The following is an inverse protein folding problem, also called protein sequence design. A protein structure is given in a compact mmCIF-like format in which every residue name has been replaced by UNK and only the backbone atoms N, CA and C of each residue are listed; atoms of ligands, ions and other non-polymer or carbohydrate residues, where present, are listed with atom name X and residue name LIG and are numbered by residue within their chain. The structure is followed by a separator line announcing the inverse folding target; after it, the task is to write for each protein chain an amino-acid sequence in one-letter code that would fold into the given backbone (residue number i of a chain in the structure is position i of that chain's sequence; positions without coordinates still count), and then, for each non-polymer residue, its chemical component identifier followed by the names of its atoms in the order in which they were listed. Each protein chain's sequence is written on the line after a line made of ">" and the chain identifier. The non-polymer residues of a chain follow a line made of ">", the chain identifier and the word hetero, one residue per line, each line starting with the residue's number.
data_IF_750082728327
#
_entry.id   IF_750082728327
#
_cell.length_a   1.000
_cell.length_b   1.000
_cell.length_c   1.000
_cell.angle_alpha   90.00
_cell.angle_beta   90.00
_cell.angle_gamma   90.00
#
_symmetry.space_group_name_H-M   'P 1'
#
loop_
_entity.id
_entity.type
_entity.pdbx_description
1 polymer ?
#
# COMPACT_ATOMS: atom_id res chain seq x y z
N UNK A 1 -19.90 -11.82 17.02
CA UNK A 1 -18.80 -12.25 16.45
C UNK A 1 -19.04 -11.18 14.78
N UNK A 2 -18.13 -10.69 14.47
CA UNK A 2 -18.45 -10.34 13.24
C UNK A 2 -17.94 -11.19 11.94
N UNK A 3 -18.66 -11.46 10.85
CA UNK A 3 -17.87 -12.56 10.15
C UNK A 3 -17.01 -11.36 9.04
N UNK A 4 -16.05 -11.71 8.79
CA UNK A 4 -14.68 -11.32 8.04
C UNK A 4 -14.89 -12.17 6.63
N UNK A 5 -15.02 -11.54 5.40
CA UNK A 5 -14.20 -12.09 4.16
C UNK A 5 -13.07 -11.73 3.78
N UNK A 6 -12.26 -12.62 3.93
CA UNK A 6 -10.95 -11.14 3.09
C UNK A 6 -10.29 -12.39 1.60
N UNK A 7 -10.67 -11.41 0.67
CA UNK A 7 -10.68 -11.89 -0.94
C UNK A 7 -9.38 -11.89 -1.23
N UNK A 8 -8.73 -12.78 -1.66
CA UNK A 8 -7.22 -12.92 -1.62
C UNK A 8 -6.23 -13.74 -0.79
N UNK A 9 -5.70 -14.68 -1.31
CA UNK A 9 -5.00 -16.11 -0.52
C UNK A 9 -3.50 -16.12 -0.25
N UNK A 10 -3.34 -14.67 -1.29
CA UNK A 10 -1.55 -14.89 -0.72
C UNK A 10 -1.28 -14.04 0.61
N UNK A 11 0.30 -13.79 0.43
CA UNK A 11 0.86 -13.43 1.85
C UNK A 11 0.24 -12.18 2.60
N UNK A 12 -0.05 -11.32 2.18
CA UNK A 12 -0.98 -10.41 3.05
C UNK A 12 -2.03 -10.50 3.53
N UNK A 13 -2.98 -10.97 2.53
CA UNK A 13 -4.76 -11.85 2.75
C UNK A 13 -4.26 -12.85 4.01
N UNK A 14 -3.13 -13.79 3.75
CA UNK A 14 -3.25 -14.67 5.03
C UNK A 14 -2.75 -14.35 6.38
N UNK A 15 -2.05 -12.68 6.46
CA UNK A 15 -0.96 -12.28 7.23
C UNK A 15 -2.69 -11.50 8.14
N UNK A 16 -4.03 -10.90 7.43
CA UNK A 16 -4.86 -10.91 7.86
C UNK A 16 -5.76 -11.51 8.20
N UNK A 17 -5.70 -12.86 7.97
CA UNK A 17 -6.51 -13.53 8.74
C UNK A 17 -5.80 -14.16 10.05
N UNK A 18 -4.70 -14.66 9.69
CA UNK A 18 -3.82 -14.78 10.91
C UNK A 18 -4.09 -13.75 12.39
N UNK A 19 -3.93 -12.67 11.95
CA UNK A 19 -4.50 -11.31 13.35
C UNK A 19 -5.49 -11.07 13.43
N UNK A 20 -6.71 -11.66 12.69
CA UNK A 20 -8.03 -11.13 12.68
C UNK A 20 -8.61 -12.86 13.53
N UNK A 21 -8.03 -13.89 13.12
CA UNK A 21 -8.40 -14.97 13.95
C UNK A 21 -8.28 -15.31 15.73
N UNK A 22 -7.09 -14.54 15.93
CA UNK A 22 -6.14 -14.42 17.13
C UNK A 22 -7.12 -13.77 18.21
N UNK A 23 -8.27 -12.86 17.05
CA UNK A 23 -9.43 -12.15 17.92
C UNK A 23 -10.79 -12.93 18.48
N UNK A 24 -11.43 -13.42 19.67
CA UNK A 24 -12.27 -13.87 19.43
C UNK A 24 -13.43 -13.40 19.02
N UNK A 25 -13.27 -12.04 18.61
CA UNK A 25 -14.19 -11.24 17.96
C UNK A 25 -14.88 -11.38 16.79
N UNK A 26 -14.02 -12.53 16.09
CA UNK A 26 -13.99 -12.84 14.30
C UNK A 26 -14.02 -13.86 14.15
N UNK A 27 -15.08 -14.23 13.15
CA UNK A 27 -15.04 -15.19 12.35
C UNK A 27 -14.82 -14.51 10.86
N UNK A 28 -13.71 -15.73 10.47
CA UNK A 28 -12.45 -15.30 9.09
C UNK A 28 -12.90 -16.25 8.29
N UNK A 29 -13.34 -16.18 6.95
CA UNK A 29 -13.07 -16.84 5.43
C UNK A 29 -12.41 -16.23 4.55
N UNK A 30 -11.68 -16.61 4.26
CA UNK A 30 -10.81 -16.46 3.06
C UNK A 30 -11.14 -16.95 1.64
N UNK A 31 -11.18 -16.03 0.91
CA UNK A 31 -11.67 -16.30 -0.68
C UNK A 31 -10.38 -16.33 -1.53
N UNK A 32 -10.17 -17.09 -2.03
CA UNK A 32 -9.03 -16.89 -4.03
C UNK A 32 -9.73 -17.78 -5.06
N UNK A 33 -9.39 -17.71 -6.34
CA UNK A 33 -9.51 -18.44 -6.92
C UNK A 33 -8.94 -19.67 -7.20
N UNK A 34 -7.72 -18.90 -6.92
CA UNK A 34 -6.25 -20.01 -6.76
C UNK A 34 -6.82 -21.45 -5.39
N UNK A 35 -6.86 -22.55 -6.13
CA UNK A 35 -7.29 -23.23 -4.74
C UNK A 35 -6.17 -23.89 -4.24
N UNK A 36 -4.89 -23.93 -4.51
CA UNK A 36 -3.41 -24.17 -4.25
C UNK A 36 -3.05 -23.11 -3.87
N UNK A 37 -3.33 -21.95 -3.56
CA UNK A 37 -3.40 -20.53 -2.67
C UNK A 37 -4.13 -20.49 -0.94
N UNK A 38 -5.46 -21.21 -1.53
CA UNK A 38 -6.46 -21.60 -0.61
C UNK A 38 -5.43 -22.84 0.13
N UNK A 39 -5.45 -24.14 -0.06
CA UNK A 39 -5.00 -25.23 0.91
C UNK A 39 -3.72 -25.17 1.65
N UNK A 40 -2.75 -23.82 0.78
CA UNK A 40 -1.52 -23.83 2.04
C UNK A 40 -2.28 -22.75 2.91
N UNK A 41 -3.38 -22.40 3.30
CA UNK A 41 -3.69 -21.63 4.92
C UNK A 41 -3.71 -22.99 6.02
N UNK A 42 -2.75 -22.52 6.43
CA UNK A 42 -2.48 -23.41 7.58
C UNK A 42 -3.00 -23.06 8.85
N UNK A 43 -4.50 -23.20 8.64
CA UNK A 43 -5.37 -21.76 10.13
C UNK A 43 -6.54 -22.95 10.30
N UNK A 44 -6.85 -23.69 11.35
CA UNK A 44 -7.78 -24.67 11.22
C UNK A 44 -9.06 -23.71 11.92
N UNK A 45 -9.32 -22.39 12.18
CA UNK A 45 -10.25 -21.44 12.32
C UNK A 45 -10.59 -20.41 11.60
N UNK A 46 -9.52 -20.57 10.43
CA UNK A 46 -10.34 -20.10 9.27
C UNK A 46 -10.59 -20.74 8.26
N UNK A 47 -11.95 -20.65 7.56
CA UNK A 47 -12.72 -20.84 6.44
C UNK A 47 -12.20 -20.18 5.00
N UNK A 48 -12.48 -21.82 4.26
CA UNK A 48 -12.08 -20.96 2.69
C UNK A 48 -13.12 -21.24 1.89
N UNK A 49 -13.02 -20.64 0.82
CA UNK A 49 -13.92 -20.79 -0.19
C UNK A 49 -13.13 -20.38 -1.78
N UNK A 50 -13.55 -21.24 -2.38
CA UNK A 50 -13.29 -20.73 -4.12
C UNK A 50 -13.93 -19.67 -4.63
N UNK A 51 -13.43 -18.87 -5.06
CA UNK A 51 -14.19 -17.85 -5.40
C UNK A 51 -13.51 -16.83 -6.53
N UNK A 52 -14.01 -16.33 -7.79
CA UNK A 52 -13.22 -15.75 -8.90
C UNK A 52 -14.28 -14.27 -8.17
N UNK A 53 -13.17 -12.95 -8.09
CA UNK A 53 -13.72 -12.02 -7.56
C UNK A 53 -13.41 -11.11 -9.07
N UNK A 54 -13.69 -11.50 -10.17
CA UNK A 54 -13.84 -11.06 -11.29
C UNK A 54 -15.33 -10.39 -11.76
N UNK A 55 -16.27 -11.22 -10.83
CA UNK A 55 -17.84 -10.59 -11.24
C UNK A 55 -17.90 -10.53 -9.77
N UNK A 56 -19.10 -8.83 -10.19
CA UNK A 56 -19.33 -8.71 -8.90
C UNK A 56 -20.60 -8.92 -8.56
N UNK A 57 -21.39 -9.85 -9.06
CA UNK A 57 -22.43 -10.47 -8.91
C UNK A 57 -22.49 -11.85 -8.07
N UNK A 58 -20.94 -12.36 -8.52
CA UNK A 58 -20.29 -13.82 -7.84
C UNK A 58 -20.17 -13.01 -6.28
N UNK A 59 -19.48 -12.11 -6.70
CA UNK A 59 -18.56 -11.31 -5.08
C UNK A 59 -19.88 -11.20 -4.19
N UNK A 60 -21.33 -10.67 -4.32
CA UNK A 60 -22.22 -9.96 -3.55
C UNK A 60 -22.65 -11.25 -3.27
N UNK A 61 -22.79 -12.34 -3.85
CA UNK A 61 -23.43 -13.73 -3.55
C UNK A 61 -22.81 -14.50 -2.28
N UNK A 62 -21.54 -14.35 -2.42
CA UNK A 62 -20.44 -14.93 -1.35
C UNK A 62 -20.52 -14.15 -0.51
N UNK A 63 -20.36 -12.91 -0.30
CA UNK A 63 -20.37 -11.98 0.56
C UNK A 63 -21.87 -11.77 1.66
N UNK A 64 -22.57 -12.82 0.84
CA UNK A 64 -24.17 -12.70 1.72
C UNK A 64 -23.87 -13.41 2.93
N UNK A 65 -24.58 -12.21 4.06
CA UNK A 65 -24.36 -12.54 6.06
C UNK A 65 -22.83 -12.37 6.38
N UNK A 66 -22.02 -11.82 5.50
CA UNK A 66 -20.67 -11.42 6.05
C UNK A 66 -21.07 -10.09 6.41
N UNK A 67 -20.43 -9.44 7.64
CA UNK A 67 -20.75 -7.83 8.23
C UNK A 67 -19.77 -6.96 7.17
N UNK A 68 -18.52 -7.36 6.75
CA UNK A 68 -17.27 -6.96 6.60
C UNK A 68 -16.26 -7.45 5.25
N UNK A 69 -15.73 -6.86 4.47
CA UNK A 69 -14.82 -7.70 3.72
C UNK A 69 -13.81 -6.87 3.36
N UNK A 70 -12.29 -7.27 3.59
CA UNK A 70 -11.12 -6.75 3.07
C UNK A 70 -10.30 -7.25 2.08
N UNK A 71 -10.29 -6.55 1.26
CA UNK A 71 -9.63 -6.53 -0.56
C UNK A 71 -7.84 -6.95 -0.41
N UNK A 72 -7.36 -7.88 -0.08
CA UNK A 72 -5.80 -8.35 -0.58
C UNK A 72 -5.67 -8.87 -1.68
N UNK A 73 -6.58 -8.44 -2.79
CA UNK A 73 -6.58 -8.75 -4.33
C UNK A 73 -5.77 -7.82 -5.29
N UNK A 74 -5.11 -8.14 -6.35
CA UNK A 74 -4.76 -7.04 -6.79
C UNK A 74 -5.50 -5.84 -7.19
N UNK A 75 -4.78 -5.02 -7.67
CA UNK A 75 -5.79 -3.27 -7.36
C UNK A 75 -6.48 -3.06 -8.67
N UNK A 76 -6.55 -4.00 -9.33
CA UNK A 76 -6.97 -4.07 -10.53
C UNK A 76 -8.45 -4.71 -10.26
N UNK A 77 -9.28 -5.34 -9.50
CA UNK A 77 -10.14 -6.04 -8.78
C UNK A 77 -10.57 -5.16 -7.77
N UNK A 78 -10.35 -4.20 -7.53
CA UNK A 78 -10.83 -3.41 -6.60
C UNK A 78 -12.30 -2.72 -6.56
N UNK A 79 -12.35 -2.32 -8.32
CA UNK A 79 -13.82 -1.81 -8.33
C UNK A 79 -15.06 -2.73 -8.17
N UNK A 80 -14.35 -4.17 -8.38
CA UNK A 80 -15.39 -5.11 -8.85
C UNK A 80 -16.09 -5.79 -7.24
N UNK A 81 -14.95 -5.58 -6.58
CA UNK A 81 -14.91 -6.44 -5.15
C UNK A 81 -15.80 -5.00 -4.48
N UNK A 82 -15.13 -4.42 -4.78
CA UNK A 82 -16.16 -3.15 -4.03
C UNK A 82 -17.51 -3.00 -4.27
N UNK A 83 -18.10 -2.93 -5.82
CA UNK A 83 -18.88 -3.21 -5.67
C UNK A 83 -20.34 -4.46 -5.34
N UNK A 84 -19.32 -5.41 -5.22
CA UNK A 84 -20.03 -6.56 -4.66
C UNK A 84 -20.13 -6.47 -3.09
N UNK A 85 -19.43 -5.72 -2.33
CA UNK A 85 -19.71 -5.40 -1.32
C UNK A 85 -20.82 -4.66 -1.10
N UNK A 86 -21.15 -3.24 -2.13
CA UNK A 86 -21.92 -2.46 -1.47
C UNK A 86 -23.44 -3.19 -1.88
N UNK A 87 -23.19 -3.82 -2.84
CA UNK A 87 -24.95 -5.01 -3.00
C UNK A 87 -24.80 -5.70 -1.68
N UNK A 88 -23.78 -6.44 -1.28
CA UNK A 88 -24.09 -7.43 -0.30
C UNK A 88 -24.39 -6.83 1.31
N UNK A 89 -24.34 -5.38 1.05
CA UNK A 89 -24.25 -4.99 2.65
C UNK A 89 -23.41 -4.69 3.34
N UNK A 90 -22.24 -5.43 2.52
CA UNK A 90 -21.19 -5.37 3.85
C UNK A 90 -20.16 -4.07 4.01
N UNK A 91 -19.49 -3.33 5.24
CA UNK A 91 -18.68 -2.92 5.00
C UNK A 91 -17.24 -3.26 4.15
N UNK A 92 -16.79 -2.25 3.53
CA UNK A 92 -15.17 -2.59 2.76
C UNK A 92 -13.77 -2.10 2.97
N UNK A 93 -13.29 -2.47 2.91
CA UNK A 93 -11.56 -2.00 3.33
C UNK A 93 -10.88 -2.66 2.25
N UNK A 94 -9.72 -2.50 2.10
CA UNK A 94 -8.67 -2.23 0.51
C UNK A 94 -7.73 -2.13 0.84
N UNK A 95 -6.02 -2.14 0.40
CA UNK A 95 -5.05 -1.85 0.54
C UNK A 95 -4.46 -1.23 -0.66
N UNK A 96 -5.45 -0.77 -1.59
CA UNK A 96 -4.99 -0.29 -3.50
C UNK A 96 -3.84 0.75 -2.64
N UNK A 97 -2.93 0.86 -3.52
CA UNK A 97 -1.86 2.12 -3.86
C UNK A 97 -2.47 2.36 -5.14
N UNK A 98 -3.51 2.02 -5.88
CA UNK A 98 -4.03 2.52 -7.24
C UNK A 98 -4.58 3.69 -7.28
N UNK A 99 -4.75 4.76 -7.53
CA UNK A 99 -5.44 6.33 -7.62
C UNK A 99 -6.83 5.85 -8.40
N UNK A 100 -6.83 5.62 -9.27
CA UNK A 100 -7.71 5.27 -10.24
C UNK A 100 -9.30 3.92 -9.47
N UNK A 101 -8.65 2.89 -8.95
CA UNK A 101 -9.17 2.09 -8.17
C UNK A 101 -9.81 2.79 -6.93
N UNK A 102 -8.84 3.64 -6.08
CA UNK A 102 -9.10 4.19 -4.92
C UNK A 102 -10.59 5.34 -5.13
N UNK A 103 -10.45 6.05 -6.80
CA UNK A 103 -11.46 7.04 -6.75
C UNK A 103 -12.55 6.01 -7.58
N UNK A 104 -12.56 5.16 -7.94
CA UNK A 104 -13.49 4.68 -8.28
C UNK A 104 -14.67 3.33 -6.82
N UNK A 105 -13.83 3.61 -6.00
CA UNK A 105 -14.31 3.14 -4.70
C UNK A 105 -15.27 4.85 -4.19
N UNK A 106 -14.47 5.57 -4.15
CA UNK A 106 -14.91 6.75 -3.51
C UNK A 106 -16.39 7.05 -4.26
N UNK A 107 -16.67 7.56 -5.81
CA UNK A 107 -17.77 7.26 -6.43
C UNK A 107 -18.48 6.17 -5.80
N UNK A 108 -18.26 4.59 -6.11
CA UNK A 108 -18.81 3.83 -5.75
C UNK A 108 -19.39 3.84 -4.22
N UNK A 109 -18.79 4.83 -3.35
CA UNK A 109 -19.22 4.38 -1.80
C UNK A 109 -20.65 5.75 -1.71
N UNK A 110 -20.78 6.36 -3.32
CA UNK A 110 -21.54 7.69 -2.91
C UNK A 110 -23.19 6.66 -2.50
N UNK A 111 -23.99 6.82 -1.45
CA UNK A 111 -25.28 6.45 -1.25
C UNK A 111 -25.26 5.25 -0.28
N UNK A 112 -24.03 4.59 -0.08
CA UNK A 112 -23.87 3.38 0.53
C UNK A 112 -24.31 3.11 1.88
N UNK A 113 -25.04 2.77 2.19
CA UNK A 113 -25.13 2.10 4.18
C UNK A 113 -24.23 2.10 5.04
N UNK A 114 -22.89 1.32 4.44
CA UNK A 114 -21.88 1.09 4.92
C UNK A 114 -20.49 2.07 4.69
N UNK A 115 -19.75 1.40 5.60
CA UNK A 115 -18.46 2.05 5.38
C UNK A 115 -18.00 1.58 4.74
N UNK A 116 -17.11 2.20 3.61
CA UNK A 116 -16.35 2.28 2.53
C UNK A 116 -14.29 2.42 3.14
N UNK A 117 -13.26 2.15 3.57
CA UNK A 117 -12.07 2.39 3.82
C UNK A 117 -11.62 1.90 2.61
N UNK A 118 -11.12 2.80 1.72
CA UNK A 118 -9.90 2.54 1.00
C UNK A 118 -8.13 2.53 1.71
N UNK A 119 -7.93 1.71 0.81
CA UNK A 119 -6.04 2.30 1.31
C UNK A 119 -5.76 1.86 2.91
N UNK A 120 -6.09 1.31 3.46
CA UNK A 120 -5.46 0.38 5.00
C UNK A 120 -4.75 -0.45 4.99
N UNK A 121 -3.80 0.00 4.27
CA UNK A 121 -1.92 -0.60 4.27
C UNK A 121 -1.22 0.02 4.84
N UNK A 122 0.06 -0.23 4.17
CA UNK A 122 1.10 0.50 4.59
C UNK A 122 1.49 2.08 4.43
N UNK A 123 1.62 2.17 2.90
CA UNK A 123 1.66 3.44 1.94
C UNK A 123 0.62 3.13 0.73
N UNK A 124 -0.67 3.34 0.67
CA UNK A 124 -1.11 4.41 0.84
C UNK A 124 -1.42 3.84 3.00
N UNK A 125 -2.13 4.19 3.74
CA UNK A 125 -2.15 4.09 5.39
C UNK A 125 -1.52 4.47 6.12
N UNK A 126 -0.84 3.31 6.87
CA UNK A 126 -0.07 3.66 8.38
C UNK A 126 0.85 5.16 7.95
N UNK A 127 1.53 5.06 6.72
CA UNK A 127 2.10 6.39 6.51
C UNK A 127 1.15 7.31 6.52
N UNK A 128 0.33 7.37 6.19
CA UNK A 128 -0.43 8.43 5.71
C UNK A 128 -1.62 8.91 7.32
N UNK A 129 -1.46 8.29 8.33
CA UNK A 129 -1.60 8.16 9.70
C UNK A 129 -0.69 8.91 10.16
N UNK A 130 0.67 8.23 10.26
CA UNK A 130 1.56 8.90 10.99
C UNK A 130 2.22 10.43 9.94
N UNK A 131 1.81 10.80 8.97
CA UNK A 131 2.14 11.89 8.44
C UNK A 131 0.75 13.03 9.17
N UNK A 132 -0.27 12.75 9.18
CA UNK A 132 -1.50 13.15 10.14
C UNK A 132 -0.82 13.77 11.29
N UNK A 133 -0.87 12.64 11.76
CA UNK A 133 -0.71 12.97 13.65
C UNK A 133 1.10 13.79 13.45
N UNK A 134 2.03 13.56 12.72
CA UNK A 134 3.08 14.83 12.57
C UNK A 134 2.61 16.10 12.63
N UNK A 135 1.81 16.51 11.07
CA UNK A 135 1.10 17.57 11.21
C UNK A 135 -0.02 18.08 12.21
N UNK A 136 -0.56 17.51 12.86
CA UNK A 136 -1.52 18.05 14.24
C UNK A 136 -0.10 19.00 15.14
N UNK A 137 0.78 18.35 15.20
CA UNK A 137 1.54 19.26 16.08
C UNK A 137 2.03 20.93 15.68
N UNK A 138 1.47 21.29 14.19
CA UNK A 138 2.84 22.40 13.82
C UNK A 138 0.93 23.53 13.41
N UNK A 139 1.62 24.21 13.98
CA UNK A 139 0.57 25.87 13.67
C UNK A 139 0.25 26.26 12.13
N UNK A 140 1.74 25.85 11.49
CA UNK A 140 1.97 25.94 10.26
C UNK A 140 2.90 25.06 9.80
N UNK A 141 2.57 24.37 8.85
CA UNK A 141 3.44 23.51 8.28
C UNK A 141 4.17 23.81 6.77
N UNK A 142 5.76 24.20 6.90
CA UNK A 142 5.87 24.19 5.86
C UNK A 142 6.25 22.92 4.67
N UNK A 143 6.69 21.84 5.19
CA UNK A 143 6.72 20.63 4.71
C UNK A 143 6.20 19.46 5.36
N UNK A 144 5.90 18.58 4.80
CA UNK A 144 5.75 17.30 5.37
C UNK A 144 5.94 16.24 4.47
N UNK A 145 7.20 14.89 4.62
CA UNK A 145 7.94 15.13 3.54
C UNK A 145 7.24 13.41 4.55
N UNK A 146 6.46 12.21 3.20
CA UNK A 146 6.80 11.03 3.96
C UNK A 146 7.35 9.83 3.01
N UNK A 147 8.32 8.95 3.86
CA UNK A 147 9.02 7.71 2.78
C UNK A 147 8.68 7.01 3.24
N UNK A 148 8.89 5.68 2.37
CA UNK A 148 8.51 4.46 2.79
C UNK A 148 9.60 3.48 2.00
N UNK A 149 9.74 2.21 2.30
CA UNK A 149 10.75 1.43 1.84
C UNK A 149 9.71 -0.04 2.59
N UNK A 150 9.56 -0.75 1.78
CA UNK A 150 9.99 -2.43 1.49
C UNK A 150 11.36 -2.62 1.00
N UNK A 151 11.97 -3.83 1.47
CA UNK A 151 13.11 -3.45 1.14
C UNK A 151 13.83 -4.72 1.90
N UNK A 152 15.01 -5.48 1.19
CA UNK A 152 15.64 -6.32 1.42
C UNK A 152 16.51 -6.68 2.70
N UNK A 153 16.81 -7.42 3.62
CA UNK A 153 17.77 -6.91 4.60
C UNK A 153 19.30 -7.49 4.04
N UNK A 154 19.30 -7.78 2.79
CA UNK A 154 20.39 -8.09 2.24
C UNK A 154 20.70 -7.97 0.31
N UNK A 155 20.89 -6.51 0.14
CA UNK A 155 20.62 -6.00 -1.35
C UNK A 155 22.00 -6.92 -1.72
N UNK A 156 21.88 -8.17 -2.60
CA UNK A 156 22.72 -8.76 -3.46
C UNK A 156 23.02 -8.42 -4.62
N UNK A 157 21.86 -8.00 -4.95
CA UNK A 157 21.06 -8.23 -6.88
C UNK A 157 21.79 -6.49 -7.22
N UNK A 158 21.86 -6.44 -8.89
CA UNK A 158 22.28 -5.03 -8.65
C UNK A 158 20.95 -3.81 -9.02
N UNK A 159 19.73 -4.55 -8.97
CA UNK A 159 18.67 -3.69 -8.57
C UNK A 159 18.67 -3.64 -7.38
N UNK A 160 19.26 -4.09 -6.10
CA UNK A 160 19.08 -4.32 -4.92
C UNK A 160 17.73 -4.55 -4.36
N UNK A 161 17.04 -5.30 -5.21
CA UNK A 161 15.46 -5.52 -4.17
C UNK A 161 14.85 -6.90 -4.70
N UNK A 162 14.06 -7.03 -3.47
CA UNK A 162 13.50 -8.31 -3.75
C UNK A 162 11.88 -8.48 -3.73
N UNK A 163 11.10 -9.19 -4.74
CA UNK A 163 9.22 -9.12 -4.43
C UNK A 163 9.28 -9.31 -3.08
N UNK A 164 8.68 -8.71 -2.56
CA UNK A 164 8.01 -9.04 -0.99
C UNK A 164 6.66 -8.76 -1.42
N UNK A 165 5.70 -8.01 -1.99
CA UNK A 165 4.22 -7.46 -2.14
C UNK A 165 4.48 -7.99 -3.79
N UNK A 166 2.83 -7.16 -4.23
CA UNK A 166 2.21 -7.50 -5.44
C UNK A 166 3.27 -6.85 -6.39
N UNK A 167 3.81 -7.66 -7.50
CA UNK A 167 4.54 -7.11 -9.01
C UNK A 167 3.93 -6.02 -9.83
N UNK A 168 2.90 -6.28 -10.03
CA UNK A 168 1.67 -5.42 -10.67
C UNK A 168 1.19 -3.88 -9.56
N UNK A 169 1.45 -4.16 -8.60
CA UNK A 169 1.20 -2.82 -7.86
C UNK A 169 2.75 -1.89 -7.69
N UNK A 170 4.12 -2.83 -7.63
CA UNK A 170 5.25 -1.85 -7.74
C UNK A 170 5.36 -1.82 -9.05
N UNK A 171 5.09 -2.10 -10.42
CA UNK A 171 4.86 -1.50 -11.70
C UNK A 171 4.38 -0.18 -11.77
N UNK A 172 3.12 -0.61 -11.29
CA UNK A 172 1.85 0.65 -11.11
C UNK A 172 2.45 2.08 -10.67
N UNK A 173 3.57 1.90 -9.60
CA UNK A 173 3.75 3.19 -8.73
C UNK A 173 4.75 3.92 -9.34
N UNK A 174 5.51 3.35 -10.23
CA UNK A 174 6.79 3.74 -10.60
C UNK A 174 6.21 4.37 -11.88
N UNK A 175 4.95 3.84 -12.82
CA UNK A 175 4.47 4.54 -14.32
C UNK A 175 3.74 5.40 -13.56
N UNK A 176 2.95 5.96 -13.20
CA UNK A 176 1.58 7.07 -13.08
C UNK A 176 2.21 7.90 -12.21
N UNK A 177 1.19 9.67 -12.26
CA UNK A 177 1.73 10.59 -11.84
C UNK A 177 1.39 10.57 -10.42
N UNK A 178 1.99 11.42 -9.49
CA UNK A 178 2.50 11.23 -7.79
C UNK A 178 1.27 12.68 -7.38
N UNK A 179 0.25 12.37 -6.32
CA UNK A 179 -0.25 13.08 -5.75
C UNK A 179 0.91 14.09 -4.97
N UNK A 180 0.88 15.42 -5.01
CA UNK A 180 1.67 16.26 -4.09
C UNK A 180 1.28 17.85 -3.48
N UNK A 181 1.56 18.49 -2.55
CA UNK A 181 1.22 20.05 -2.42
C UNK A 181 2.73 20.18 -2.66
N UNK A 182 2.35 21.36 -3.58
CA UNK A 182 3.63 22.44 -3.73
C UNK A 182 3.07 23.87 -3.99
N UNK A 183 3.52 24.69 -2.88
CA UNK A 183 2.95 26.05 -3.36
C UNK A 183 1.98 25.83 -2.46
N UNK A 184 1.67 25.37 -1.60
CA UNK A 184 -0.19 25.07 -0.95
C UNK A 184 -0.98 25.00 -2.24
N UNK A 185 -0.56 24.41 -3.72
CA UNK A 185 -1.41 23.69 -4.50
C UNK A 185 -1.64 22.21 -4.59
N UNK A 186 -2.35 21.64 -4.80
CA UNK A 186 -2.57 20.44 -5.40
C UNK A 186 -1.96 19.92 -6.65
N UNK A 187 -1.19 19.52 -6.65
CA UNK A 187 -0.20 19.06 -8.11
C UNK A 187 -0.04 17.80 -8.37
N UNK A 188 0.12 17.31 -9.35
CA UNK A 188 0.87 15.91 -9.81
C UNK A 188 2.33 15.67 -10.44
N UNK A 189 2.76 15.51 -10.03
CA UNK A 189 4.45 15.24 -9.76
C UNK A 189 4.99 14.13 -10.97
N UNK A 190 5.76 13.92 -11.62
CA UNK A 190 6.63 12.55 -12.09
C UNK A 190 6.83 11.69 -11.37
N UNK A 191 6.45 10.48 -11.78
CA UNK A 191 7.15 9.26 -10.56
C UNK A 191 8.69 9.51 -11.14
N UNK A 192 9.30 8.54 -10.07
CA UNK A 192 10.52 8.62 -10.11
C UNK A 192 11.52 9.81 -10.13
N UNK A 193 11.29 10.99 -10.18
CA UNK A 193 11.63 12.42 -10.21
C UNK A 193 11.53 12.57 -8.46
N UNK A 194 12.25 13.77 -8.14
CA UNK A 194 12.55 14.41 -6.99
C UNK A 194 13.77 13.39 -6.19
N UNK A 195 14.78 13.25 -6.71
CA UNK A 195 15.33 12.17 -6.08
C UNK A 195 16.13 12.74 -5.09
N UNK A 196 15.90 12.30 -3.66
CA UNK A 196 16.49 12.82 -2.76
C UNK A 196 17.91 11.97 -1.76
N UNK A 197 18.74 11.79 -1.37
CA UNK A 197 19.58 11.23 -0.27
C UNK A 197 18.81 11.13 1.10
N UNK A 198 19.12 10.07 1.49
CA UNK A 198 18.60 9.67 3.18
C UNK A 198 19.44 8.98 3.51
N UNK A 199 20.22 8.90 5.47
CA UNK A 199 20.57 8.28 5.82
C UNK A 199 19.98 7.73 7.31
N UNK A 200 20.00 6.58 7.34
CA UNK A 200 18.86 6.29 8.50
C UNK A 200 20.29 5.07 9.21
N UNK A 201 20.66 4.87 10.47
CA UNK A 201 21.65 4.32 10.98
C UNK A 201 22.77 3.32 10.26
N UNK A 202 23.56 4.98 9.16
CA UNK A 202 24.81 4.86 8.55
C UNK A 202 24.70 3.98 7.60
N UNK A 203 23.28 3.34 7.06
CA UNK A 203 23.04 3.22 5.69
C UNK A 203 22.57 4.18 4.99
N UNK A 204 22.81 4.60 3.90
CA UNK A 204 22.08 5.46 2.55
C UNK A 204 21.43 4.89 1.72
N UNK A 205 20.14 5.30 1.54
CA UNK A 205 18.81 4.95 0.51
C UNK A 205 18.60 6.65 -0.11
N UNK A 206 18.02 6.19 -1.44
CA UNK A 206 17.62 6.56 -1.83
C UNK A 206 16.19 6.73 -2.21
N UNK A 207 15.69 8.37 -2.01
CA UNK A 207 14.27 8.54 -2.11
C UNK A 207 14.08 9.45 -3.17
N UNK A 208 12.58 9.23 -4.19
CA UNK A 208 12.25 9.39 -5.08
C UNK A 208 10.37 9.48 -5.10
N UNK A 209 9.77 10.28 -6.44
CA UNK A 209 8.49 10.35 -5.87
C UNK A 209 7.56 9.18 -6.85
N UNK A 210 6.83 8.37 -6.05
CA UNK A 210 6.10 7.32 -6.60
C UNK A 210 4.53 7.48 -6.41
N UNK A 211 3.69 6.43 -7.05
CA UNK A 211 2.63 7.10 -7.09
C UNK A 211 1.59 6.66 -5.97
N UNK A 212 0.05 7.16 -5.53
CA UNK A 212 -0.84 6.41 -4.42
C UNK A 212 -0.56 6.58 -3.19
N UNK A 213 1.34 6.68 -2.48
CA UNK A 213 1.72 6.27 -0.96
C UNK A 213 1.14 8.21 -0.39
N UNK A 214 0.39 9.36 -1.10
CA UNK A 214 -0.21 10.21 -0.08
C UNK A 214 -0.96 9.74 -0.06
N UNK A 215 -1.79 9.11 -0.17
CA UNK A 215 -3.69 9.02 -0.48
C UNK A 215 -4.65 10.23 -0.91
N UNK A 216 -5.45 10.56 0.37
CA UNK A 216 -6.39 11.63 0.37
C UNK A 216 -5.31 12.38 0.98
N UNK A 217 -4.03 12.78 1.85
CA UNK A 217 -3.71 13.53 2.99
C UNK A 217 -3.41 14.90 1.98
N UNK A 218 -2.83 14.65 0.69
CA UNK A 218 -2.46 16.00 0.22
C UNK A 218 -3.82 16.95 0.23
N UNK A 219 -4.90 16.53 0.06
CA UNK A 219 -6.34 17.44 -0.32
C UNK A 219 -6.63 17.54 1.19
N UNK A 220 -6.20 17.02 2.39
CA UNK A 220 -6.70 16.95 3.77
C UNK A 220 -5.75 18.11 4.21
N UNK A 221 -4.62 18.18 3.72
CA UNK A 221 -3.64 19.62 3.90
C UNK A 221 -3.53 21.06 3.08
N UNK A 222 -4.29 20.66 1.86
CA UNK A 222 -4.35 22.03 1.12
C UNK A 222 -4.86 23.12 2.00
N UNK A 223 -3.95 24.07 2.10
CA UNK A 223 -4.48 25.15 2.68
C UNK A 223 -3.43 25.46 3.94
N UNK A 224 -3.29 24.38 4.83
CA UNK A 224 -2.38 24.27 5.28
C UNK A 224 -1.07 24.01 5.57
N UNK A 225 -0.80 22.80 4.54
CA UNK A 225 0.80 23.38 4.34
C UNK A 225 1.29 23.43 3.30
N UNK A 226 2.47 23.95 3.12
CA UNK A 226 2.98 24.87 1.90
C UNK A 226 3.75 23.65 1.06
N UNK A 227 4.12 22.60 1.56
CA UNK A 227 4.87 21.24 0.74
C UNK A 227 4.68 19.65 1.36
N UNK A 228 3.75 18.94 0.99
CA UNK A 228 3.65 17.58 1.32
C UNK A 228 3.58 16.52 -0.13
N UNK A 229 4.74 15.82 0.02
CA UNK A 229 4.94 14.61 -0.77
C UNK A 229 5.09 13.19 -0.25
N UNK A 230 5.07 12.17 -0.95
CA UNK A 230 5.30 11.14 -0.67
C UNK A 230 6.80 10.52 -1.56
N UNK A 231 7.48 9.60 -0.77
CA UNK A 231 8.42 9.19 -2.11
C UNK A 231 8.54 7.53 -1.36
N UNK A 232 8.92 6.86 -2.40
CA UNK A 232 9.98 5.14 -2.03
C UNK A 232 11.10 5.66 -1.73
N UNK A 233 11.65 4.59 -1.07
CA UNK A 233 12.92 4.34 -0.50
C UNK A 233 13.02 3.29 -0.95
N UNK A 234 14.82 3.20 -1.56
CA UNK A 234 15.41 2.24 -2.01
C UNK A 234 17.03 2.42 -1.51
N UNK A 235 17.63 1.27 -2.03
CA UNK A 235 19.23 0.93 -2.04
C UNK A 235 19.35 1.95 -3.14
N UNK A 236 20.76 2.66 -2.96
CA UNK A 236 20.97 3.44 -4.09
C UNK A 236 21.48 2.64 -5.61
N UNK A 237 20.73 3.66 -6.51
CA UNK A 237 20.98 2.79 -8.07
C UNK A 237 19.57 2.34 -8.27
N UNK A 238 18.88 1.81 -7.84
CA UNK A 238 17.73 1.11 -8.13
C UNK A 238 16.50 1.85 -9.11
N UNK A 239 16.68 3.57 -8.50
CA UNK A 239 15.96 4.40 -9.21
C UNK A 239 16.31 4.49 -10.73
N UNK A 240 17.49 4.97 -11.22
CA UNK A 240 18.16 4.71 -12.39
C UNK A 240 18.07 3.85 -13.58
N UNK A 241 18.00 2.39 -12.87
CA UNK A 241 17.76 1.00 -13.44
C UNK A 241 16.60 1.10 -13.95
N UNK A 242 15.50 1.21 -12.64
CA UNK A 242 13.97 1.51 -13.10
C UNK A 242 14.18 2.49 -14.20
N UNK A 243 14.31 3.74 -14.28
CA UNK A 243 14.24 4.51 -15.58
C UNK A 243 14.77 4.30 -16.55
N UNK A 244 16.02 3.62 -16.96
CA UNK A 244 16.45 2.69 -18.14
C UNK A 244 15.55 1.77 -18.49
N UNK A 245 15.05 0.94 -17.60
CA UNK A 245 13.74 -0.06 -17.99
C UNK A 245 12.61 0.46 -18.56
N UNK A 246 12.27 1.44 -18.09
CA UNK A 246 10.67 2.41 -18.30
C UNK A 246 11.11 3.24 -19.66
N UNK A 247 11.78 3.81 -19.30
CA UNK A 247 11.87 4.98 -20.51
C UNK A 247 12.72 4.49 -21.70
N UNK A 248 14.20 4.17 -21.80
CA UNK A 248 14.91 4.09 -22.65
C UNK A 248 14.95 2.63 -23.46
N UNK A 249 14.51 1.23 -22.73
CA UNK A 249 14.03 0.21 -23.57
C UNK A 249 12.47 0.24 -23.88
N UNK A 250 11.74 1.21 -23.27
CA UNK A 250 10.47 1.44 -23.47
C UNK A 250 8.84 0.66 -22.34
N UNK A 251 9.91 -0.24 -21.51
CA UNK A 251 8.89 -1.28 -20.80
C UNK A 251 7.74 -0.46 -20.27
N UNK A 252 7.28 1.06 -19.86
CA UNK A 252 6.08 1.62 -19.32
C UNK A 252 5.11 1.04 -20.20
N UNK A 253 5.46 0.57 -21.35
CA UNK A 253 4.40 0.87 -22.29
C UNK A 253 4.00 -0.89 -22.73
N UNK A 254 4.70 -1.88 -21.90
CA UNK A 254 4.83 -3.19 -21.63
C UNK A 254 4.73 -3.75 -20.35
N UNK A 255 3.98 -3.57 -19.62
CA UNK A 255 4.26 -3.42 -18.05
C UNK A 255 4.37 -5.11 -17.55
N UNK A 256 3.30 -5.86 -19.11
CA UNK A 256 3.18 -7.14 -18.39
C UNK A 256 4.40 -7.93 -19.06
N UNK A 257 5.17 -7.61 -19.72
CA UNK A 257 6.73 -8.07 -20.31
C UNK A 257 7.51 -7.94 -18.61
N UNK A 258 7.22 -6.39 -17.99
CA UNK A 258 8.10 -5.80 -17.10
C UNK A 258 8.04 -6.79 -15.87
N UNK A 259 6.60 -6.93 -15.90
CA UNK A 259 5.90 -8.05 -14.59
C UNK A 259 7.01 -9.45 -15.30
N UNK A 260 6.60 -10.10 -16.33
CA UNK A 260 7.36 -11.68 -16.61
C UNK A 260 8.71 -11.54 -16.24
N UNK A 261 9.60 -10.18 -16.70
CA UNK A 261 10.79 -10.07 -16.17
C UNK A 261 11.26 -10.32 -14.80
N UNK A 262 10.57 -9.45 -13.82
CA UNK A 262 10.52 -9.30 -12.29
C UNK A 262 10.34 -10.51 -11.63
N UNK A 263 9.32 -11.68 -12.11
CA UNK A 263 9.05 -12.52 -11.17
C UNK A 263 9.39 -13.47 -11.78
N UNK A 264 9.91 -14.11 -12.96
CA UNK A 264 10.94 -14.91 -13.54
C UNK A 264 12.26 -14.55 -12.88
N UNK A 265 13.12 -13.28 -12.46
CA UNK A 265 14.39 -12.97 -12.40
C UNK A 265 14.47 -12.25 -10.99
N UNK A 266 13.57 -12.14 -10.26
CA UNK A 266 14.03 -11.49 -8.76
C UNK A 266 13.63 -12.31 -7.67
N UNK A 267 14.80 -12.71 -6.74
CA UNK A 267 13.92 -13.41 -5.79
C UNK A 267 13.57 -13.29 -5.04
N UNK A 268 12.15 -13.66 -4.28
CA UNK A 268 11.80 -13.58 -2.98
C UNK A 268 12.43 -13.26 -1.56
N UNK A 269 12.08 -12.94 -0.69
CA UNK A 269 13.18 -13.32 0.43
C UNK A 269 11.76 -12.77 1.90
N UNK A 270 12.37 -13.62 2.75
CA UNK A 270 11.48 -13.64 4.47
C UNK A 270 12.52 -12.69 5.28
N UNK A 271 13.77 -12.29 4.40
CA UNK A 271 14.81 -10.92 5.09
C UNK A 271 14.69 -10.14 4.49
N UNK A 272 13.19 -9.42 5.07
CA UNK A 272 13.22 -7.64 4.61
C UNK A 272 13.01 -6.82 5.58
N UNK A 273 13.27 -5.60 5.40
CA UNK A 273 12.67 -4.81 6.17
C UNK A 273 11.63 -3.55 5.82
N UNK A 274 11.41 -3.23 6.66
CA UNK A 274 10.03 -2.07 6.60
C UNK A 274 10.69 -0.91 7.10
N UNK A 275 10.75 0.24 6.61
CA UNK A 275 11.23 1.52 6.50
C UNK A 275 10.82 2.69 6.55
N UNK A 276 9.76 3.15 7.46
CA UNK A 276 9.12 4.54 7.71
C UNK A 276 9.69 5.48 7.90
N UNK A 277 9.72 6.73 7.11
CA UNK A 277 10.38 7.85 7.90
C UNK A 277 9.66 9.36 6.94
N UNK A 278 9.09 10.04 8.05
CA UNK A 278 8.20 11.38 7.84
C UNK A 278 8.77 12.07 8.40
N UNK A 279 8.93 13.20 8.04
CA UNK A 279 9.69 14.39 8.50
C UNK A 279 8.49 15.90 8.39
N UNK A 280 8.05 16.74 9.41
CA UNK A 280 7.43 17.61 9.05
C UNK A 280 7.96 18.78 9.81
N UNK A 281 8.45 20.04 8.72
CA UNK A 281 8.89 21.26 9.20
C UNK A 281 7.85 22.59 9.16
N UNK A 282 8.34 23.37 9.47
CA UNK A 282 7.07 24.13 10.15
C UNK A 282 6.81 25.23 11.48
N UNK A 283 6.05 26.15 11.91
CA UNK A 283 6.66 26.84 12.50
C UNK A 283 5.82 25.86 14.01
N UNK A 284 6.20 25.84 15.38
CA UNK A 284 4.97 25.39 16.65
C UNK A 284 6.15 26.56 17.54
N UNK A 285 4.71 27.83 18.43
CA UNK A 285 4.72 28.65 19.07
C UNK A 285 5.67 29.61 18.52
N UNK A 286 5.06 29.87 17.16
CA UNK A 286 6.74 30.60 16.51
C UNK A 286 7.66 30.64 16.12
N UNK A 287 8.60 29.84 16.41
CA UNK A 287 9.46 28.99 16.10
C UNK A 287 9.70 27.99 14.79
N UNK A 288 10.61 28.12 14.57
CA UNK A 288 11.01 27.26 13.31
C UNK A 288 11.33 25.53 13.74
N UNK A 289 10.59 24.50 13.37
CA UNK A 289 10.63 23.35 14.08
C UNK A 289 10.45 22.36 12.75
N UNK A 290 11.47 21.44 13.81
CA UNK A 290 11.21 19.80 12.60
C UNK A 290 11.48 18.97 13.28
N UNK A 291 9.92 17.78 13.55
CA UNK A 291 9.86 16.86 13.70
C UNK A 291 9.83 15.42 12.52
N UNK A 292 10.39 14.35 13.21
CA UNK A 292 10.82 13.04 12.45
C UNK A 292 9.95 11.90 13.46
N UNK A 293 9.52 10.75 12.75
CA UNK A 293 8.85 9.58 12.81
C UNK A 293 9.45 8.57 12.41
N UNK A 294 10.50 7.78 12.46
CA UNK A 294 10.96 6.82 12.28
C UNK A 294 10.79 5.35 12.66
N UNK A 295 10.16 4.27 11.65
CA UNK A 295 9.99 3.06 12.14
C UNK A 295 11.08 2.21 11.24
N UNK A 296 11.75 1.04 11.64
CA UNK A 296 12.66 0.30 11.02
C UNK A 296 11.89 -0.68 11.67
N UNK A 297 11.21 -1.28 11.08
CA UNK A 297 10.89 -2.74 11.83
C UNK A 297 11.11 -3.91 10.51
N UNK A 298 11.79 -5.20 11.54
CA UNK A 298 12.22 -6.52 10.55
C UNK A 298 11.62 -7.30 10.18
N UNK A 299 11.07 -8.57 9.59
CA UNK A 299 10.33 -9.64 9.64
C UNK A 299 10.06 -10.24 11.14
N UNK A 300 9.40 -10.72 11.60
CA UNK A 300 8.93 -11.61 13.00
C UNK A 300 7.83 -12.81 12.43
N UNK A 301 8.22 -13.22 13.83
CA UNK A 301 7.27 -14.65 14.32
C UNK A 301 5.98 -13.63 14.87
N UNK A 302 4.78 -14.25 14.46
CA UNK A 302 3.22 -13.85 15.48
C UNK A 302 2.69 -15.03 14.51
N UNK A 303 2.48 -15.77 16.38
CA UNK A 303 1.67 -17.27 16.03
C UNK A 303 1.99 -18.06 15.78
N UNK A 304 3.94 -18.13 15.87
CA UNK A 304 4.33 -19.31 15.01
C UNK A 304 5.06 -19.40 13.71
N UNK A 305 4.01 -18.30 12.80
CA UNK A 305 4.36 -18.00 11.35
C UNK A 305 5.19 -16.72 11.77
N UNK A 306 6.39 -16.87 10.52
CA UNK A 306 6.90 -15.70 10.00
C UNK A 306 5.98 -14.66 9.31
N UNK A 307 6.14 -13.89 9.61
CA UNK A 307 5.73 -12.48 8.59
C UNK A 307 6.45 -11.46 8.46
#
# INVERSE_FOLDING_TARGET
>A
MWKVCIIGGGKIGQTIAAFLADSPNYSVTVADRDLEALKAIDMPDVAITQMDAGDADAVAAALDGFDAVISAAPFFLTPTIAAGAKRAGAHYFDLTEDVASTNAVRELAEGAKTVFMPQCGLAPGFVGIAGAHLAADFDEIETLSLRVGALPLYPTNALKYNLTWSTDGLINEYCNPCDALVDGKLVKTAPLEDLEILSVDGVDYECFNTSGGLGTLAEKLQGKARSVSYRTIRYPGHRDIIKLMLHDLGLIRKRDVMKDIFESALPRTDQDVVLVYCTATGRINGELRERSLINKTVARKVNGTHW
#
